data_IF_470026308103
#
_entry.id   IF_470026308103
#
_cell.length_a   1.000
_cell.length_b   1.000
_cell.length_c   1.000
_cell.angle_alpha   90.00
_cell.angle_beta   90.00
_cell.angle_gamma   90.00
#
_symmetry.space_group_name_H-M   'P 1'
#
loop_
_entity.id
_entity.type
_entity.pdbx_description
1 polymer ?
#
# COMPACT_ATOMS: atom_id res chain seq x y z
N UNK A 1 -19.61 -12.50 -16.48
CA UNK A 1 -18.42 -13.01 -15.91
C UNK A 1 -17.89 -13.15 -14.62
N UNK A 2 -17.21 -14.05 -14.03
CA UNK A 2 -17.02 -14.02 -12.38
C UNK A 2 -15.94 -12.83 -12.29
N UNK A 3 -16.24 -12.28 -11.15
CA UNK A 3 -15.09 -11.85 -10.86
C UNK A 3 -13.31 -11.43 -10.76
N UNK A 4 -13.30 -13.25 -10.96
CA UNK A 4 -12.08 -13.60 -11.25
C UNK A 4 -11.47 -13.23 -13.01
N UNK A 5 -12.51 -13.39 -13.82
CA UNK A 5 -12.10 -13.11 -15.12
C UNK A 5 -12.22 -11.53 -15.10
N UNK A 6 -13.04 -10.70 -14.92
CA UNK A 6 -13.44 -9.06 -14.54
C UNK A 6 -11.87 -8.97 -13.97
N UNK A 7 -11.01 -9.65 -12.86
CA UNK A 7 -9.73 -8.95 -12.59
C UNK A 7 -8.26 -9.59 -13.58
N UNK A 8 -8.97 -10.71 -14.15
CA UNK A 8 -7.48 -10.79 -15.47
C UNK A 8 -7.73 -10.18 -16.44
N UNK A 9 -8.66 -9.66 -16.73
CA UNK A 9 -8.62 -9.07 -17.82
C UNK A 9 -8.06 -7.45 -17.50
N UNK A 10 -8.59 -6.81 -16.33
CA UNK A 10 -8.16 -5.78 -16.04
C UNK A 10 -6.45 -6.12 -15.70
N UNK A 11 -5.62 -6.71 -15.36
CA UNK A 11 -4.96 -6.75 -15.09
C UNK A 11 -3.43 -7.68 -16.18
N UNK A 12 -3.98 -7.77 -17.33
CA UNK A 12 -3.65 -7.97 -18.69
C UNK A 12 -3.57 -6.39 -19.37
N UNK A 13 -4.60 -5.58 -19.04
CA UNK A 13 -4.64 -4.19 -20.16
C UNK A 13 -3.49 -3.27 -19.09
N UNK A 14 -3.19 -3.69 -17.44
CA UNK A 14 -2.18 -3.50 -16.67
C UNK A 14 -1.01 -3.42 -16.87
N UNK A 15 -0.73 -4.67 -16.88
CA UNK A 15 0.78 -5.64 -17.36
C UNK A 15 1.43 -5.12 -18.73
N UNK A 16 0.70 -5.10 -19.73
CA UNK A 16 0.72 -4.43 -21.24
C UNK A 16 1.07 -2.95 -21.21
N UNK A 17 0.87 -2.17 -20.47
CA UNK A 17 0.85 -0.90 -19.97
C UNK A 17 2.37 -0.57 -18.92
N UNK A 18 2.62 -2.15 -18.43
CA UNK A 18 3.69 -1.85 -17.42
C UNK A 18 5.06 -1.12 -17.61
N UNK A 19 5.83 -1.25 -18.70
CA UNK A 19 6.74 -0.74 -18.86
C UNK A 19 8.19 -0.30 -18.34
N UNK A 20 8.26 1.19 -17.95
CA UNK A 20 9.39 1.51 -17.08
C UNK A 20 9.36 0.98 -15.51
N UNK A 21 8.20 1.10 -15.04
CA UNK A 21 8.06 0.89 -13.59
C UNK A 21 8.54 -0.58 -13.26
N UNK A 22 8.80 -1.43 -14.06
CA UNK A 22 10.02 -2.69 -13.97
C UNK A 22 11.25 -2.88 -13.79
N UNK A 23 11.92 -1.56 -14.17
CA UNK A 23 13.19 -1.22 -13.62
C UNK A 23 12.99 0.04 -12.37
N UNK A 24 12.23 -0.07 -11.38
CA UNK A 24 11.95 0.74 -10.33
C UNK A 24 12.29 -0.05 -8.96
N UNK A 25 13.43 0.57 -7.91
CA UNK A 25 14.14 -0.18 -7.08
C UNK A 25 13.44 -0.54 -6.00
N UNK A 26 13.47 -1.55 -5.33
CA UNK A 26 12.67 -2.22 -4.38
C UNK A 26 12.90 -1.54 -2.96
N UNK A 27 13.66 -0.36 -2.64
CA UNK A 27 13.82 0.88 -1.59
C UNK A 27 13.11 1.60 -1.66
N UNK A 28 11.76 2.41 -1.40
CA UNK A 28 11.31 3.15 -1.32
C UNK A 28 11.31 4.27 -2.21
N UNK A 29 11.31 5.28 -2.74
CA UNK A 29 12.12 6.33 -3.20
C UNK A 29 12.15 7.51 -2.22
N UNK A 30 10.92 7.56 -1.83
CA UNK A 30 10.55 8.50 -0.59
C UNK A 30 11.10 8.37 0.90
N UNK A 31 11.38 6.98 1.22
CA UNK A 31 11.96 6.69 2.29
C UNK A 31 10.87 6.78 3.47
N UNK A 32 9.61 6.31 3.28
CA UNK A 32 8.28 6.87 4.53
C UNK A 32 7.94 5.02 3.96
N UNK A 33 6.96 4.92 5.42
CA UNK A 33 5.93 4.18 5.04
C UNK A 33 4.36 4.42 5.32
N UNK A 34 3.22 4.06 5.06
CA UNK A 34 2.00 4.31 5.22
C UNK A 34 1.50 3.05 6.08
N UNK A 35 0.82 3.05 7.36
CA UNK A 35 -0.05 2.27 8.03
C UNK A 35 -1.73 2.67 7.80
N UNK A 36 -2.33 1.69 7.21
CA UNK A 36 -3.81 2.45 7.10
C UNK A 36 -4.82 1.75 7.27
N UNK A 37 -6.32 1.61 7.19
CA UNK A 37 -7.28 0.60 7.12
C UNK A 37 -7.28 0.12 5.51
N UNK A 38 -7.52 -1.36 5.67
CA UNK A 38 -8.05 -2.34 4.57
C UNK A 38 -9.26 -1.70 3.66
N UNK A 39 -9.93 -0.60 4.61
CA UNK A 39 -11.58 0.29 3.41
C UNK A 39 -11.27 0.03 2.45
N UNK A 40 -12.39 0.22 1.59
CA UNK A 40 -12.45 -0.23 -0.21
C UNK A 40 -12.07 0.83 -0.68
N UNK A 41 -13.03 1.81 0.25
CA UNK A 41 -13.08 3.23 -0.16
C UNK A 41 -11.87 4.09 0.12
N UNK A 42 -11.06 3.59 0.40
CA UNK A 42 -9.55 4.35 0.63
C UNK A 42 -8.35 3.44 -0.61
N UNK A 43 -8.07 4.62 -0.98
CA UNK A 43 -6.96 4.61 -2.08
C UNK A 43 -5.40 5.56 -1.74
N UNK A 44 -4.75 4.69 -0.95
CA UNK A 44 -3.60 5.24 -0.40
C UNK A 44 -2.57 6.04 -1.62
N UNK A 45 -2.33 5.71 -2.70
CA UNK A 45 -2.04 6.22 -3.87
C UNK A 45 -2.57 7.60 -4.61
N UNK A 46 -3.71 7.54 -4.11
CA UNK A 46 -4.36 8.52 -4.70
C UNK A 46 -4.37 9.98 -3.33
N UNK A 47 -4.50 9.50 -2.39
CA UNK A 47 -4.68 10.03 -1.16
C UNK A 47 -3.34 11.08 -0.96
N UNK A 48 -2.28 10.38 -1.25
CA UNK A 48 -1.44 10.70 -0.49
C UNK A 48 -0.36 11.05 -1.68
N UNK A 49 -0.90 11.41 -2.83
CA UNK A 49 -0.07 11.56 -4.01
C UNK A 49 1.42 11.07 -4.11
N UNK A 50 0.99 9.28 -3.81
CA UNK A 50 2.29 8.77 -4.54
C UNK A 50 1.88 8.28 -5.93
N UNK A 51 3.56 7.95 -6.64
CA UNK A 51 3.80 7.08 -7.62
C UNK A 51 3.85 5.78 -7.48
N UNK A 52 4.00 4.78 -8.38
CA UNK A 52 4.91 3.80 -8.18
C UNK A 52 5.95 3.85 -7.75
N UNK A 53 6.52 2.67 -6.42
CA UNK A 53 7.90 2.90 -5.78
C UNK A 53 8.14 4.13 -4.81
N UNK A 54 7.10 4.98 -4.76
CA UNK A 54 7.00 5.74 -3.57
C UNK A 54 7.46 5.54 -2.24
N UNK A 55 6.70 4.95 -1.97
CA UNK A 55 6.09 4.55 0.21
C UNK A 55 6.09 2.71 -0.66
N UNK A 56 6.32 2.68 0.90
CA UNK A 56 5.56 1.22 1.51
C UNK A 56 4.14 1.24 1.80
N UNK A 57 3.08 0.55 1.78
CA UNK A 57 1.81 0.64 2.01
C UNK A 57 1.74 -0.65 2.74
N UNK A 58 0.97 -0.59 4.28
CA UNK A 58 0.62 -1.50 4.95
C UNK A 58 -0.80 -1.23 5.67
N UNK A 59 -1.63 -2.70 5.40
CA UNK A 59 -2.98 -2.15 5.08
C UNK A 59 -3.46 -3.25 6.08
N UNK A 60 -4.59 -3.19 7.21
CA UNK A 60 -5.25 -3.74 7.92
C UNK A 60 -6.24 -3.25 8.44
N UNK A 61 -7.47 -4.22 8.88
CA UNK A 61 -8.47 -3.93 9.52
C UNK A 61 -8.40 -2.71 10.39
N UNK A 62 -9.04 -1.62 10.53
CA UNK A 62 -8.98 -0.19 10.93
C UNK A 62 -7.24 0.06 10.99
N UNK A 63 -6.08 0.18 10.26
CA UNK A 63 -5.37 0.42 10.17
C UNK A 63 -3.95 0.50 11.74
N UNK A 64 -4.24 -0.71 11.99
CA UNK A 64 -3.69 -0.75 13.41
C UNK A 64 -2.26 -1.46 13.45
N UNK A 65 -1.62 -0.54 14.41
CA UNK A 65 -0.40 -1.28 14.69
C UNK A 65 0.15 -2.65 15.22
N UNK A 66 -0.91 -3.64 14.55
CA UNK A 66 -0.81 -5.16 15.18
C UNK A 66 1.08 -5.84 15.41
N UNK A 67 0.74 -6.81 15.41
CA UNK A 67 2.18 -7.41 15.24
C UNK A 67 2.77 -7.82 13.97
N UNK A 68 1.45 -8.05 13.13
CA UNK A 68 2.02 -8.12 11.41
C UNK A 68 2.54 -6.87 11.19
N UNK A 69 1.89 -5.79 11.65
CA UNK A 69 1.77 -4.20 10.89
C UNK A 69 3.24 -3.99 11.19
N UNK A 70 3.49 -3.80 12.59
CA UNK A 70 5.25 -3.74 13.63
C UNK A 70 6.18 -4.61 12.51
N UNK A 71 6.27 -5.72 12.17
CA UNK A 71 6.93 -6.35 11.77
C UNK A 71 7.24 -6.17 9.79
N UNK A 72 6.29 -5.79 9.66
CA UNK A 72 6.20 -4.98 8.26
C UNK A 72 6.87 -3.78 8.33
N UNK A 73 6.36 -2.79 9.30
CA UNK A 73 7.21 -1.54 9.80
C UNK A 73 8.43 -1.56 9.74
N UNK A 74 8.90 -2.62 10.51
CA UNK A 74 10.56 -2.86 10.71
C UNK A 74 11.17 -3.60 9.69
N UNK A 75 10.68 -4.24 8.95
CA UNK A 75 11.67 -4.83 7.54
C UNK A 75 11.71 -3.53 7.07
N UNK A 76 10.66 -2.66 6.37
CA UNK A 76 10.43 -1.09 5.79
C UNK A 76 11.69 -0.45 6.14
N UNK A 77 12.03 -0.30 7.33
CA UNK A 77 13.10 0.56 8.12
C UNK A 77 14.46 0.03 8.06
N UNK A 78 14.37 -1.13 8.35
CA UNK A 78 15.78 -2.11 8.68
C UNK A 78 16.38 -2.79 7.03
N UNK A 79 15.77 -3.41 6.80
CA UNK A 79 16.03 -3.64 5.18
C UNK A 79 15.71 -2.23 4.01
N UNK A 80 15.12 -2.15 4.42
CA UNK A 80 14.55 -1.18 2.81
C UNK A 80 14.50 0.23 2.47
N UNK A 81 14.66 0.80 3.74
CA UNK A 81 15.61 2.23 3.92
C UNK A 81 14.72 3.44 4.28
N UNK A 82 13.55 2.93 4.47
CA UNK A 82 11.89 4.02 4.80
C UNK A 82 12.80 4.30 6.74
N UNK A 83 12.44 6.13 6.91
CA UNK A 83 12.72 6.35 7.97
C UNK A 83 11.65 7.34 8.40
N UNK A 84 10.28 7.38 7.79
CA UNK A 84 9.38 8.02 8.66
C UNK A 84 8.00 6.95 8.25
N UNK A 85 7.19 7.33 9.10
CA UNK A 85 5.83 6.64 9.22
C UNK A 85 5.03 7.19 9.58
N UNK A 86 3.83 6.98 8.70
CA UNK A 86 2.50 7.81 8.79
C UNK A 86 1.51 7.05 9.13
N UNK A 87 0.45 6.82 10.17
CA UNK A 87 -0.62 6.14 10.83
C UNK A 87 -1.84 7.11 10.41
N UNK A 88 -2.67 6.19 9.32
CA UNK A 88 -3.86 7.12 8.50
C UNK A 88 -4.81 5.90 9.26
N UNK A 89 -5.99 6.35 10.49
CA UNK A 89 -7.15 5.79 10.34
C UNK A 89 -7.96 6.92 9.35
N UNK A 90 -9.27 6.50 9.63
CA UNK A 90 -10.58 7.13 8.62
C UNK A 90 -11.50 7.06 9.09
N UNK A 91 -12.89 8.25 9.24
CA UNK A 91 -14.39 7.97 10.01
C UNK A 91 -15.22 7.33 9.33
N UNK A 92 -16.44 6.47 9.91
CA UNK A 92 -16.48 5.82 9.63
C UNK A 92 -16.28 4.48 8.85
N UNK A 93 -15.26 3.90 10.25
CA UNK A 93 -14.80 2.69 9.92
C UNK A 93 -15.42 1.41 10.81
N UNK A 94 -15.08 0.18 9.88
CA UNK A 94 -16.16 -0.98 10.72
C UNK A 94 -15.84 -1.64 11.79
N UNK A 95 -14.23 -0.54 12.03
CA UNK A 95 -13.45 -1.14 13.37
C UNK A 95 -13.86 -0.03 14.73
N UNK A 96 -14.76 1.09 14.31
CA UNK A 96 -14.78 2.19 15.26
C UNK A 96 -16.18 1.23 16.59
N UNK A 97 -16.56 0.10 16.18
CA UNK A 97 -17.66 -0.56 16.65
C UNK A 97 -16.60 -2.00 17.57
#
# INVERSE_FOLDING_TARGET
MSVLEEVLTANEAYAAGFGEKSQLSLPPARGFAILTCMDARLDPAKYAGLAEGDAHVIRNAGGRASDDAIRSLVISYKLLGTKEWFVIHHSNCGMEF
#
